data_IF_198611466809
#
_entry.id   IF_198611466809
#
_cell.length_a   1.000
_cell.length_b   1.000
_cell.length_c   1.000
_cell.angle_alpha   90.00
_cell.angle_beta   90.00
_cell.angle_gamma   90.00
#
_symmetry.space_group_name_H-M   'P 1'
#
loop_
_entity.id
_entity.type
_entity.pdbx_description
1 polymer ?
#
# COMPACT_ATOMS: atom_id res chain seq x y z
N UNK A 1 2.22 3.94 28.86
CA UNK A 1 1.66 4.33 27.65
C UNK A 1 0.30 5.18 28.16
N UNK A 2 0.29 6.48 26.92
CA UNK A 2 -1.27 6.70 27.43
C UNK A 2 -2.48 5.82 26.79
N UNK A 3 -3.60 5.43 27.51
CA UNK A 3 -4.67 5.00 26.80
C UNK A 3 -5.55 6.28 26.26
N UNK A 4 -4.96 6.17 24.75
CA UNK A 4 -6.09 6.82 23.81
C UNK A 4 -7.13 6.13 23.82
N UNK A 5 -8.38 6.33 24.69
CA UNK A 5 -9.53 5.58 24.55
C UNK A 5 -10.44 6.20 23.51
N UNK A 6 -9.91 5.90 22.57
CA UNK A 6 -10.95 6.89 21.43
C UNK A 6 -12.22 6.54 21.20
N UNK A 7 -13.01 7.37 22.35
CA UNK A 7 -14.63 6.89 22.46
C UNK A 7 -15.59 7.22 21.23
N UNK A 8 -14.81 8.58 20.20
CA UNK A 8 -15.52 8.60 18.84
C UNK A 8 -14.16 8.87 17.56
N UNK A 9 -14.42 7.66 16.76
CA UNK A 9 -13.38 7.41 15.76
C UNK A 9 -14.00 8.48 14.46
N UNK A 10 -13.34 9.78 14.60
CA UNK A 10 -13.22 10.21 12.33
C UNK A 10 -13.12 9.61 11.61
N UNK A 11 -13.77 9.77 10.44
CA UNK A 11 -13.36 9.68 9.22
C UNK A 11 -11.85 9.60 8.79
N UNK A 12 -11.35 10.83 9.28
CA UNK A 12 -10.03 11.10 9.73
C UNK A 12 -8.81 10.64 10.14
N UNK A 13 -9.64 10.07 11.09
CA UNK A 13 -8.44 9.46 12.25
C UNK A 13 -7.46 8.37 11.48
N UNK A 14 -6.52 8.74 11.61
CA UNK A 14 -5.27 8.06 11.21
C UNK A 14 -4.66 6.93 12.07
N UNK A 15 -5.05 6.27 12.40
CA UNK A 15 -4.84 4.63 12.95
C UNK A 15 -3.63 4.19 13.66
N UNK A 16 -2.34 4.68 12.84
CA UNK A 16 -1.14 4.96 13.27
C UNK A 16 -0.78 5.89 14.59
N UNK A 17 -1.29 6.91 14.74
CA UNK A 17 -1.01 7.48 15.75
C UNK A 17 -1.21 6.82 17.14
N UNK A 18 -1.97 5.81 16.91
CA UNK A 18 -2.32 4.93 17.89
C UNK A 18 -0.44 4.25 18.35
N UNK A 19 -0.54 3.49 17.16
CA UNK A 19 0.83 2.74 17.00
C UNK A 19 2.05 3.50 17.62
N UNK A 20 2.15 5.01 16.71
CA UNK A 20 3.68 5.54 16.71
C UNK A 20 3.83 5.97 17.62
N UNK A 21 2.59 6.92 18.78
CA UNK A 21 2.56 7.63 19.79
C UNK A 21 3.67 9.14 19.46
N UNK A 22 4.19 9.09 20.35
CA UNK A 22 5.02 10.96 20.07
C UNK A 22 5.93 10.93 18.84
N UNK A 23 6.04 9.39 18.48
CA UNK A 23 6.98 9.26 17.11
C UNK A 23 6.50 9.26 15.82
N UNK A 24 4.78 9.62 15.63
CA UNK A 24 3.74 10.54 14.78
C UNK A 24 4.11 11.69 14.37
N UNK A 25 4.92 11.80 13.59
CA UNK A 25 4.85 12.73 12.18
C UNK A 25 3.85 13.80 11.99
N UNK A 26 3.38 14.25 12.41
CA UNK A 26 1.79 15.02 11.25
C UNK A 26 2.31 15.67 10.10
N UNK A 27 3.59 15.80 9.44
CA UNK A 27 4.18 16.53 8.35
C UNK A 27 4.85 15.70 7.08
N UNK A 28 4.77 14.07 8.42
CA UNK A 28 5.68 13.41 7.21
C UNK A 28 4.63 11.96 7.08
N UNK A 29 3.72 11.70 6.74
CA UNK A 29 2.41 10.68 7.31
C UNK A 29 2.95 9.63 6.26
N UNK A 30 3.89 9.84 5.05
CA UNK A 30 4.77 8.50 4.74
C UNK A 30 5.80 7.99 5.42
N UNK A 31 6.86 9.18 5.88
CA UNK A 31 7.62 8.38 7.14
C UNK A 31 6.96 7.23 8.09
N UNK A 32 5.80 8.13 8.47
CA UNK A 32 4.73 7.06 9.73
C UNK A 32 4.37 5.86 9.11
N UNK A 33 4.50 5.87 7.74
CA UNK A 33 3.82 4.29 7.36
C UNK A 33 5.08 3.22 7.59
N UNK A 34 6.47 4.39 6.61
CA UNK A 34 7.76 3.01 6.93
C UNK A 34 8.12 3.23 8.46
N UNK A 35 7.59 3.69 8.84
CA UNK A 35 7.76 3.59 10.71
C UNK A 35 6.94 2.88 11.32
N UNK A 36 5.72 2.81 10.81
CA UNK A 36 4.57 1.84 11.58
C UNK A 36 5.32 0.35 10.70
N UNK A 37 5.42 0.42 9.52
CA UNK A 37 6.22 -1.06 9.25
C UNK A 37 7.18 -1.97 9.77
N UNK A 38 8.52 -1.30 10.78
CA UNK A 38 8.82 -1.55 11.30
C UNK A 38 8.34 -2.63 12.23
N UNK A 39 7.40 -2.46 12.80
CA UNK A 39 6.34 -2.92 13.91
C UNK A 39 5.68 -3.70 13.31
N UNK A 40 5.82 -5.40 13.89
CA UNK A 40 5.21 -6.33 13.75
C UNK A 40 3.38 -5.75 14.32
N UNK A 41 2.69 -5.27 14.10
CA UNK A 41 1.53 -4.51 14.69
C UNK A 41 0.55 -5.03 13.64
N UNK A 42 -0.55 -5.14 13.78
CA UNK A 42 -1.61 -5.54 13.16
C UNK A 42 -2.94 -3.87 13.53
N UNK A 43 -2.50 -3.41 13.12
CA UNK A 43 -3.64 -1.81 13.30
C UNK A 43 -4.95 -2.48 12.96
N UNK A 44 -5.38 -3.43 12.19
CA UNK A 44 -6.82 -3.56 11.55
C UNK A 44 -7.38 -4.17 13.10
N UNK A 45 -6.64 -4.86 13.45
CA UNK A 45 -6.81 -5.99 15.08
C UNK A 45 -7.28 -4.99 16.68
N UNK A 46 -6.87 -3.33 16.39
CA UNK A 46 -7.46 -2.77 17.64
C UNK A 46 -8.52 -2.86 18.25
N UNK A 47 -9.06 -2.55 19.25
CA UNK A 47 -10.28 -2.35 19.82
C UNK A 47 -10.99 -1.54 19.35
N UNK A 48 -10.54 -0.11 18.88
CA UNK A 48 -11.19 0.73 18.15
C UNK A 48 -11.90 0.69 17.04
N UNK A 49 -11.06 -0.29 16.28
CA UNK A 49 -11.67 -0.99 14.72
C UNK A 49 -12.90 -2.06 15.24
N UNK A 50 -12.45 -2.95 16.55
CA UNK A 50 -13.11 -3.61 16.61
C UNK A 50 -14.62 -3.33 16.89
N UNK A 51 -14.84 -2.11 17.90
CA UNK A 51 -15.84 -1.59 18.48
C UNK A 51 -16.57 -0.81 17.07
N UNK A 52 -15.69 -0.15 16.13
CA UNK A 52 -16.79 0.26 15.25
C UNK A 52 -17.40 -1.03 14.26
N UNK A 53 -16.67 -2.13 13.55
CA UNK A 53 -17.54 -3.08 13.16
C UNK A 53 -18.37 -3.54 14.04
N UNK A 54 -18.33 -4.03 15.21
CA UNK A 54 -19.88 -4.54 16.21
C UNK A 54 -20.63 -3.54 16.18
N UNK A 55 -20.69 -2.43 16.32
CA UNK A 55 -21.97 -1.40 16.01
C UNK A 55 -22.60 -1.25 14.32
N UNK A 56 -21.50 -1.80 13.54
CA UNK A 56 -21.81 -2.09 12.07
C UNK A 56 -22.48 -3.24 11.45
N UNK A 57 -22.43 -4.15 12.32
CA UNK A 57 -22.52 -5.61 12.44
C UNK A 57 -23.90 -6.67 13.02
N UNK A 58 -23.75 -5.60 14.47
CA UNK A 58 -23.98 -6.34 15.69
C UNK A 58 -23.19 -7.49 16.36
N UNK A 59 -22.25 -8.05 15.27
CA UNK A 59 -21.62 -8.85 16.03
C UNK A 59 -20.22 -8.74 15.97
N UNK A 60 -19.53 -9.54 16.72
CA UNK A 60 -17.84 -9.26 16.48
C UNK A 60 -17.93 -10.09 15.15
N UNK A 61 -16.44 -9.61 14.10
CA UNK A 61 -16.43 -9.96 13.21
C UNK A 61 -14.78 -10.43 12.84
N UNK A 62 -14.04 -11.40 12.44
CA UNK A 62 -13.33 -12.61 12.40
C UNK A 62 -11.94 -12.27 11.69
N UNK A 63 -12.47 -11.42 10.88
CA UNK A 63 -11.23 -11.27 9.58
C UNK A 63 -11.33 -10.07 8.98
N UNK A 64 -10.67 -9.17 9.33
CA UNK A 64 -10.37 -7.74 8.79
C UNK A 64 -8.95 -7.38 8.03
N UNK A 65 -9.41 -6.32 6.93
CA UNK A 65 -7.89 -6.19 6.63
C UNK A 65 -8.02 -4.63 5.85
N UNK A 66 -6.72 -4.26 5.58
CA UNK A 66 -6.41 -3.41 4.51
C UNK A 66 -6.95 -3.52 2.92
N UNK A 67 -8.12 -2.43 2.38
CA UNK A 67 -8.47 -2.72 1.36
C UNK A 67 -7.64 -2.19 -0.05
N UNK A 68 -6.60 -1.16 0.23
CA UNK A 68 -5.83 -0.83 -0.78
C UNK A 68 -4.57 -0.51 0.34
N UNK A 69 -3.46 -1.70 -0.61
CA UNK A 69 -2.34 -1.30 0.42
C UNK A 69 -1.21 0.18 -0.29
N UNK A 70 -0.96 0.82 0.89
CA UNK A 70 0.29 1.80 0.16
C UNK A 70 1.29 1.38 -0.32
N UNK A 71 2.04 -0.14 0.10
CA UNK A 71 3.03 -0.05 -0.43
C UNK A 71 3.09 -1.12 -1.63
N UNK A 72 2.37 -1.08 -2.17
CA UNK A 72 2.95 -1.62 -3.91
C UNK A 72 2.30 -0.22 -4.31
N UNK A 73 1.66 0.46 -4.08
CA UNK A 73 1.49 1.93 -4.95
C UNK A 73 3.16 2.94 -4.52
N UNK A 74 3.02 3.17 -3.76
CA UNK A 74 4.26 3.39 -3.30
C UNK A 74 5.88 3.36 -3.75
N UNK A 75 5.45 1.88 -3.93
CA UNK A 75 7.40 1.03 -4.58
C UNK A 75 7.10 1.14 -6.43
N UNK A 76 5.76 1.32 -7.00
CA UNK A 76 5.61 1.72 -8.15
C UNK A 76 6.12 2.93 -8.46
N UNK A 77 5.40 3.77 -7.42
CA UNK A 77 5.80 5.41 -7.33
C UNK A 77 7.69 5.67 -7.50
N UNK A 78 8.15 4.58 -6.64
CA UNK A 78 9.58 4.85 -6.57
C UNK A 78 10.42 4.50 -7.89
N UNK A 79 9.80 3.61 -8.37
CA UNK A 79 10.43 3.00 -9.51
C UNK A 79 10.09 3.92 -10.91
N UNK A 80 8.95 4.75 -11.34
CA UNK A 80 8.60 5.39 -11.80
C UNK A 80 9.49 6.71 -11.79
N UNK A 81 9.69 7.21 -10.69
CA UNK A 81 10.71 8.40 -10.28
C UNK A 81 12.06 8.60 -10.22
N UNK A 82 12.24 7.17 -9.87
CA UNK A 82 13.72 7.14 -9.51
C UNK A 82 13.75 5.83 -10.54
N UNK A 83 13.91 5.81 -11.68
CA UNK A 83 14.30 4.22 -12.38
C UNK A 83 15.83 4.08 -11.83
N UNK A 84 16.65 4.30 -12.10
CA UNK A 84 18.13 4.02 -11.64
C UNK A 84 18.53 3.80 -10.63
N UNK A 85 17.34 3.87 -9.55
CA UNK A 85 17.60 3.12 -8.19
C UNK A 85 16.95 1.49 -8.31
N UNK A 86 15.76 1.89 -8.27
CA UNK A 86 14.52 0.41 -8.25
C UNK A 86 14.33 -0.06 -9.38
N UNK A 87 14.90 0.45 -10.56
CA UNK A 87 14.77 -0.40 -11.54
C UNK A 87 16.53 -0.62 -12.48
N UNK A 88 17.17 -1.31 -11.73
CA UNK A 88 18.80 -1.34 -12.51
C UNK A 88 18.71 -2.55 -13.26
N UNK A 89 19.54 -2.37 -14.60
CA UNK A 89 19.09 -3.41 -15.79
C UNK A 89 20.48 -4.49 -14.90
N UNK A 90 19.93 -5.34 -15.52
CA UNK A 90 20.62 -6.54 -15.63
C UNK A 90 21.43 -7.02 -16.65
N UNK A 91 22.95 -6.98 -16.05
CA UNK A 91 24.05 -7.41 -16.98
C UNK A 91 24.79 -8.44 -17.22
N UNK A 92 25.12 -9.15 -17.84
CA UNK A 92 25.54 -10.78 -17.79
C UNK A 92 27.47 -10.25 -18.20
N UNK A 93 28.21 -10.34 -17.45
CA UNK A 93 29.70 -9.78 -17.76
C UNK A 93 30.31 -10.95 -18.56
N UNK A 94 31.40 -10.63 -19.18
CA UNK A 94 32.02 -12.10 -19.85
C UNK A 94 32.51 -13.20 -19.33
N UNK A 95 32.53 -13.19 -17.43
CA UNK A 95 32.61 -14.04 -17.37
C UNK A 95 31.41 -14.66 -16.89
N UNK A 96 30.11 -14.75 -17.27
CA UNK A 96 28.83 -15.56 -17.51
C UNK A 96 28.33 -14.26 -15.73
N UNK A 97 29.11 -13.85 -14.77
CA UNK A 97 28.09 -13.24 -13.41
C UNK A 97 27.62 -12.08 -13.89
N UNK A 98 26.87 -11.90 -13.24
CA UNK A 98 25.05 -11.29 -13.51
C UNK A 98 25.68 -9.92 -12.37
N UNK A 99 25.66 -8.75 -12.87
CA UNK A 99 26.01 -7.54 -11.79
C UNK A 99 24.55 -6.16 -12.50
N UNK A 100 24.49 -5.31 -11.39
CA UNK A 100 23.48 -4.92 -11.66
C UNK A 100 24.29 -3.53 -12.26
N UNK A 101 23.82 -2.63 -13.29
CA UNK A 101 23.84 -0.92 -13.87
C UNK A 101 22.78 0.19 -13.75
N UNK A 102 23.43 1.01 -14.06
CA UNK A 102 22.55 1.99 -14.14
C UNK A 102 21.29 1.71 -15.70
N UNK A 103 20.30 1.56 -15.83
CA UNK A 103 19.60 1.51 -17.16
C UNK A 103 19.88 2.51 -18.11
N UNK A 104 20.12 2.25 -19.21
CA UNK A 104 19.86 3.10 -20.28
C UNK A 104 18.42 3.51 -21.08
N UNK A 105 18.18 3.81 -21.56
CA UNK A 105 16.74 3.95 -21.98
C UNK A 105 15.81 3.33 -23.39
N UNK A 106 17.31 2.16 -23.49
CA UNK A 106 17.17 0.77 -24.26
C UNK A 106 17.04 -0.29 -23.60
N UNK A 107 17.26 0.00 -22.49
CA UNK A 107 17.07 -1.37 -21.59
C UNK A 107 16.29 -1.16 -20.34
N UNK A 108 15.20 0.24 -20.13
CA UNK A 108 14.70 0.50 -18.96
C UNK A 108 13.39 -0.26 -19.64
N UNK A 109 13.57 -1.77 -18.50
CA UNK A 109 12.20 -2.21 -18.58
C UNK A 109 10.73 -1.70 -17.76
N UNK A 110 9.65 -1.56 -17.69
CA UNK A 110 8.69 -1.69 -17.63
C UNK A 110 8.80 -1.87 -16.26
N UNK A 111 7.47 -1.39 -15.41
CA UNK A 111 7.75 -1.95 -13.60
C UNK A 111 7.30 -3.08 -13.71
N UNK A 112 7.91 -3.68 -12.25
CA UNK A 112 7.34 -4.96 -11.61
C UNK A 112 7.62 -4.94 -10.51
N UNK A 113 7.05 -5.79 -9.79
CA UNK A 113 6.82 -6.37 -8.33
C UNK A 113 7.69 -6.93 -7.96
N UNK A 114 8.74 -7.89 -8.90
CA UNK A 114 10.16 -7.73 -8.61
C UNK A 114 11.42 -7.01 -8.25
N UNK A 115 11.35 -5.87 -9.13
CA UNK A 115 12.26 -4.76 -8.48
C UNK A 115 11.97 -4.49 -6.94
N UNK A 116 13.17 -3.51 -6.42
CA UNK A 116 12.55 -2.86 -5.13
C UNK A 116 11.94 -1.87 -4.35
N UNK A 117 11.17 -1.65 -3.70
CA UNK A 117 12.11 -2.04 -2.21
C UNK A 117 11.17 -3.53 -2.31
N UNK A 118 11.53 -4.24 -1.36
CA UNK A 118 11.32 -5.40 -1.29
C UNK A 118 11.33 -5.32 0.69
N UNK A 119 9.81 -5.92 0.79
CA UNK A 119 9.38 -5.63 2.82
C UNK A 119 9.07 -6.92 3.06
N UNK A 120 8.76 -8.50 2.61
CA UNK A 120 8.48 -9.93 3.25
C UNK A 120 9.79 -10.36 2.96
N UNK A 121 9.78 -11.27 4.05
CA UNK A 121 10.68 -12.73 3.71
C UNK A 121 11.94 -12.47 3.74
N UNK A 122 12.78 -13.05 3.42
CA UNK A 122 14.49 -13.10 2.90
C UNK A 122 14.40 -12.16 2.11
N UNK A 123 14.19 -11.43 1.41
CA UNK A 123 13.73 -10.43 0.36
C UNK A 123 13.81 -8.89 1.19
N UNK A 124 13.30 -8.65 2.18
CA UNK A 124 13.35 -7.50 2.98
C UNK A 124 14.91 -6.80 3.28
N UNK A 125 15.77 -7.64 3.49
CA UNK A 125 17.35 -7.31 3.13
C UNK A 125 17.72 -7.33 2.01
N UNK A 126 18.40 -6.07 1.65
CA UNK A 126 18.62 -5.71 0.67
C UNK A 126 19.99 -6.27 0.50
N UNK A 127 20.42 -7.00 -0.84
CA UNK A 127 20.94 -8.21 -1.05
C UNK A 127 22.65 -7.22 -1.64
N UNK A 128 23.66 -8.49 -0.89
CA UNK A 128 25.01 -7.44 -1.78
C UNK A 128 25.06 -7.17 -3.28
N UNK A 129 24.35 -7.82 -4.28
CA UNK A 129 24.31 -7.54 -5.62
C UNK A 129 23.61 -5.80 -5.53
N UNK A 130 22.70 -5.38 -4.53
CA UNK A 130 22.31 -4.43 -4.55
C UNK A 130 23.32 -2.91 -4.03
N UNK A 131 23.54 -3.64 -3.08
CA UNK A 131 24.86 -3.36 -1.89
C UNK A 131 25.98 -2.55 -2.75
N UNK A 132 26.69 -3.62 -3.37
CA UNK A 132 27.76 -3.56 -4.42
C UNK A 132 27.10 -2.34 -5.36
N UNK A 133 25.99 -2.22 -6.21
CA UNK A 133 25.93 -1.51 -7.40
C UNK A 133 25.66 -0.09 -6.51
N UNK A 134 24.73 0.38 -5.09
CA UNK A 134 24.62 1.33 -4.85
C UNK A 134 26.13 1.86 -4.47
N UNK A 135 26.82 1.55 -3.68
CA UNK A 135 28.34 1.75 -3.08
C UNK A 135 28.89 2.29 -4.46
N UNK A 136 28.53 2.01 -5.51
CA UNK A 136 29.37 1.79 -7.17
C UNK A 136 28.56 3.19 -7.50
N UNK A 137 27.69 3.20 -7.35
CA UNK A 137 26.37 4.30 -8.46
C UNK A 137 26.06 5.37 -7.37
N UNK A 138 25.99 4.83 -6.39
CA UNK A 138 25.02 5.84 -5.42
C UNK A 138 26.04 5.86 -4.06
N UNK A 139 27.47 6.27 -3.71
CA UNK A 139 27.69 6.11 -2.80
C UNK A 139 27.03 6.53 -1.30
N UNK A 140 26.85 7.63 -1.31
CA UNK A 140 26.47 8.51 -0.46
C UNK A 140 25.26 8.16 0.01
N UNK A 141 24.51 7.19 -0.70
CA UNK A 141 23.07 6.46 -0.31
C UNK A 141 23.51 5.79 1.09
N UNK A 142 24.87 5.23 0.68
CA UNK A 142 24.99 3.84 2.29
C UNK A 142 25.52 4.01 3.44
N UNK A 143 24.85 3.77 4.45
CA UNK A 143 25.98 4.27 5.69
C UNK A 143 26.81 3.36 6.07
N UNK A 144 28.24 4.34 6.68
CA UNK A 144 29.21 3.60 7.46
C UNK A 144 29.41 3.57 8.63
N UNK A 145 29.21 2.04 9.19
CA UNK A 145 29.47 0.98 8.54
C UNK A 145 28.16 0.33 7.78
N UNK A 146 27.69 -0.20 6.56
CA UNK A 146 26.47 -0.78 6.28
C UNK A 146 26.17 -1.90 7.19
N UNK A 147 24.73 -1.92 8.10
CA UNK A 147 24.72 -2.89 8.57
C UNK A 147 24.75 -4.42 7.95
N UNK A 148 24.91 -5.70 8.34
CA UNK A 148 24.60 -6.84 7.79
C UNK A 148 23.48 -6.82 7.77
N UNK A 149 22.50 -6.93 8.15
CA UNK A 149 20.94 -7.23 7.50
C UNK A 149 19.99 -5.66 7.41
N UNK A 150 20.77 -5.12 6.65
CA UNK A 150 20.07 -3.68 6.08
C UNK A 150 19.23 -3.84 5.17
N UNK A 151 17.88 -3.65 5.71
CA UNK A 151 16.71 -3.51 5.15
C UNK A 151 15.88 -2.06 4.21
N UNK A 152 15.37 -3.29 3.12
CA UNK A 152 14.57 -1.24 1.78
C UNK A 152 14.18 -0.41 2.95
N UNK A 153 13.23 -1.18 4.31
CA UNK A 153 12.54 -0.03 4.86
C UNK A 153 13.23 0.73 5.52
N UNK A 154 13.90 0.04 6.20
CA UNK A 154 15.63 1.19 7.23
C UNK A 154 16.07 1.72 5.53
N UNK A 155 16.62 1.49 5.00
CA UNK A 155 17.24 2.31 3.45
C UNK A 155 16.45 3.36 3.22
N UNK A 156 14.78 3.17 3.46
CA UNK A 156 14.28 4.32 2.66
C UNK A 156 14.23 5.39 3.55
N UNK A 157 13.78 5.02 5.08
CA UNK A 157 14.30 5.81 6.18
C UNK A 157 15.26 7.07 6.54
N UNK A 158 16.32 5.73 6.15
CA UNK A 158 17.73 6.58 6.28
C UNK A 158 18.00 7.46 5.31
N UNK A 159 17.22 7.26 3.81
CA UNK A 159 17.30 8.38 2.73
C UNK A 159 16.21 9.11 2.58
N UNK A 160 15.26 8.97 3.46
CA UNK A 160 13.67 9.71 3.79
C UNK A 160 13.53 11.25 2.59
N UNK A 161 14.79 11.39 2.90
CA UNK A 161 14.74 13.54 2.72
C UNK A 161 15.21 13.03 0.72
N UNK A 162 15.90 12.19 0.47
CA UNK A 162 16.80 12.33 -0.62
C UNK A 162 15.49 11.70 -1.83
N UNK A 163 14.44 11.55 -1.16
CA UNK A 163 13.58 10.67 -2.35
C UNK A 163 12.32 11.41 -1.83
N UNK A 164 12.35 12.46 -1.98
CA UNK A 164 11.01 13.92 -1.71
C UNK A 164 10.45 14.11 -2.82
N UNK A 165 10.58 13.98 -3.58
CA UNK A 165 9.80 14.01 -5.54
C UNK A 165 8.52 13.01 -5.27
N UNK A 166 8.86 11.56 -4.18
CA UNK A 166 7.91 10.67 -3.93
C UNK A 166 7.29 10.89 -2.47
N UNK A 167 7.84 11.18 -1.77
CA UNK A 167 7.77 11.43 -0.48
C UNK A 167 6.73 12.96 -0.06
N UNK A 168 6.98 13.91 -1.10
CA UNK A 168 6.29 15.24 -1.03
C UNK A 168 5.44 15.40 -2.10
N UNK A 169 4.54 14.52 -2.62
CA UNK A 169 3.97 14.08 -3.59
C UNK A 169 2.09 14.04 -2.69
N UNK A 170 1.33 15.49 -2.91
CA UNK A 170 0.32 15.61 -2.03
C UNK A 170 -1.17 14.02 -2.23
N UNK A 171 -0.60 13.64 -2.90
CA UNK A 171 -1.81 12.27 -3.40
C UNK A 171 -1.44 11.19 -2.77
N UNK A 172 -0.20 11.08 -2.59
CA UNK A 172 0.52 9.93 -1.75
C UNK A 172 0.65 10.49 -0.07
N UNK A 173 1.16 11.31 0.23
CA UNK A 173 0.79 11.69 1.20
C UNK A 173 -0.72 11.42 1.94
N UNK A 174 -2.03 11.91 0.98
CA UNK A 174 -3.07 11.62 1.35
C UNK A 174 -2.96 10.46 1.64
N UNK A 175 -2.59 9.32 0.89
CA UNK A 175 -3.16 8.42 1.06
C UNK A 175 -2.33 7.50 2.07
N UNK A 176 -1.33 7.72 2.49
CA UNK A 176 -0.14 7.46 3.84
C UNK A 176 -1.16 8.07 4.56
N UNK A 177 -1.59 9.22 5.34
CA UNK A 177 -2.64 9.31 6.06
C UNK A 177 -3.75 8.26 6.27
N UNK A 178 -4.81 7.45 4.83
CA UNK A 178 -5.80 7.27 4.40
C UNK A 178 -5.45 5.62 4.76
N UNK A 179 -4.58 5.21 4.56
CA UNK A 179 -4.10 3.88 4.81
C UNK A 179 -4.66 2.80 6.05
N UNK A 180 -4.64 3.29 7.10
CA UNK A 180 -5.25 3.05 8.30
C UNK A 180 -6.34 3.90 8.89
N UNK A 181 -7.17 4.40 7.85
CA UNK A 181 -8.51 4.90 8.49
C UNK A 181 -9.52 3.80 8.48
N UNK A 182 -10.50 4.17 9.12
CA UNK A 182 -11.78 3.54 9.01
C UNK A 182 -12.27 2.95 7.77
N UNK A 183 -12.04 4.08 6.64
CA UNK A 183 -12.57 4.00 5.37
C UNK A 183 -11.61 2.94 4.88
N UNK A 184 -10.73 2.54 5.26
CA UNK A 184 -9.62 1.62 3.99
C UNK A 184 -9.80 0.49 4.55
N UNK A 185 -10.10 0.47 5.96
CA UNK A 185 -10.14 -1.19 6.59
C UNK A 185 -11.57 -1.98 6.07
N UNK A 186 -11.82 -2.99 5.74
CA UNK A 186 -13.05 -3.69 5.51
C UNK A 186 -13.16 -5.42 6.14
N UNK A 187 -14.07 -6.14 6.11
CA UNK A 187 -14.26 -7.28 6.62
C UNK A 187 -13.99 -8.30 5.47
N UNK A 188 -13.66 -9.22 5.48
CA UNK A 188 -13.37 -10.12 4.18
C UNK A 188 -13.37 -11.77 4.68
N UNK A 189 -13.88 -12.45 3.70
CA UNK A 189 -13.53 -13.99 4.26
C UNK A 189 -12.43 -14.23 4.37
N UNK A 190 -12.44 -15.41 5.46
CA UNK A 190 -11.23 -16.12 5.53
C UNK A 190 -10.15 -16.64 4.60
N UNK A 191 -9.42 -16.37 4.77
CA UNK A 191 -8.21 -16.85 2.79
C UNK A 191 -8.30 -16.36 2.00
N UNK A 192 -9.24 -15.12 1.54
CA UNK A 192 -9.86 -14.27 0.83
C UNK A 192 -8.01 -13.30 0.46
N UNK A 193 -7.29 -13.17 1.26
CA UNK A 193 -6.14 -12.20 1.63
C UNK A 193 -5.02 -13.16 0.55
N UNK A 194 -4.69 -14.31 0.81
CA UNK A 194 -3.96 -15.07 0.43
C UNK A 194 -3.57 -15.32 -1.23
N UNK A 195 -4.94 -15.24 -1.51
CA UNK A 195 -5.00 -15.15 -3.22
C UNK A 195 -5.25 -13.92 -3.78
N UNK A 196 -5.52 -12.89 -3.17
CA UNK A 196 -5.19 -11.34 -3.09
C UNK A 196 -3.54 -10.71 -3.71
N UNK A 197 -2.94 -11.19 -2.83
CA UNK A 197 -1.40 -10.41 -2.94
C UNK A 197 -0.93 -10.92 -4.30
N UNK A 198 -1.44 -12.15 -4.84
CA UNK A 198 -0.17 -12.61 -5.78
C UNK A 198 -1.37 -12.29 -6.89
N UNK A 199 -2.63 -12.57 -7.15
CA UNK A 199 -3.52 -12.14 -8.36
C UNK A 199 -3.13 -11.03 -8.49
N UNK A 200 -3.56 -9.94 -7.65
CA UNK A 200 -3.85 -8.64 -8.20
C UNK A 200 -2.98 -7.74 -7.34
N UNK A 201 -1.72 -7.72 -6.84
CA UNK A 201 -1.31 -7.51 -6.31
C UNK A 201 -1.32 -5.81 -5.21
N UNK A 202 -2.70 -6.20 -4.23
CA UNK A 202 -3.28 -5.84 -3.36
C UNK A 202 -4.44 -4.43 -3.96
N UNK A 203 -4.49 -4.82 -5.14
CA UNK A 203 -5.51 -3.47 -5.65
C UNK A 203 -7.02 -4.09 -5.75
N UNK A 204 -7.62 -3.29 -4.81
CA UNK A 204 -9.19 -3.71 -4.36
C UNK A 204 -10.00 -3.63 -5.06
N UNK A 205 -10.13 -2.52 -6.55
CA UNK A 205 -11.33 -2.71 -7.31
C UNK A 205 -10.96 -4.56 -8.28
N UNK A 206 -9.93 -4.79 -8.02
CA UNK A 206 -10.20 -6.16 -8.98
C UNK A 206 -10.38 -6.99 -7.84
N UNK A 207 -9.68 -6.49 -6.09
CA UNK A 207 -10.16 -7.36 -5.13
C UNK A 207 -12.03 -7.59 -5.05
N UNK A 208 -12.36 -6.51 -5.15
CA UNK A 208 -13.70 -6.65 -5.09
C UNK A 208 -14.92 -6.83 -6.23
N UNK A 209 -13.99 -6.95 -7.31
CA UNK A 209 -14.59 -7.43 -8.59
C UNK A 209 -14.83 -9.10 -8.60
N UNK A 210 -13.96 -9.79 -7.86
CA UNK A 210 -14.02 -11.25 -7.41
C UNK A 210 -14.42 -11.33 -6.31
N UNK A 211 -14.58 -10.75 -4.99
CA UNK A 211 -15.57 -10.61 -4.08
C UNK A 211 -17.07 -10.58 -4.23
N UNK A 212 -17.48 -9.59 -5.27
CA UNK A 212 -18.74 -9.24 -5.78
C UNK A 212 -19.46 -10.49 -6.41
N UNK A 213 -18.54 -11.52 -7.51
CA UNK A 213 -18.80 -12.40 -7.86
C UNK A 213 -18.92 -13.73 -7.13
N UNK A 214 -17.93 -13.97 -6.18
CA UNK A 214 -17.93 -14.60 -5.01
C UNK A 214 -19.17 -14.51 -4.31
N UNK A 215 -19.43 -13.42 -3.71
CA UNK A 215 -20.88 -13.03 -3.21
C UNK A 215 -21.94 -13.12 -3.56
N UNK A 216 -22.25 -12.56 -4.81
CA UNK A 216 -22.98 -13.04 -5.79
C UNK A 216 -23.95 -14.07 -6.02
N UNK A 217 -23.01 -15.30 -5.73
CA UNK A 217 -23.56 -16.32 -5.85
C UNK A 217 -24.32 -17.22 -4.65
N UNK A 218 -24.30 -16.57 -3.50
CA UNK A 218 -24.79 -16.55 -2.28
C UNK A 218 -25.81 -15.72 -2.06
N UNK A 219 -26.05 -14.73 -3.09
CA UNK A 219 -27.45 -13.75 -2.99
C UNK A 219 -27.09 -12.09 -1.76
N UNK A 220 -25.60 -12.30 -1.64
CA UNK A 220 -24.96 -11.53 -0.12
C UNK A 220 -24.30 -10.26 -0.73
N UNK A 221 -24.55 -9.94 -1.98
CA UNK A 221 -23.19 -8.91 -2.43
C UNK A 221 -23.83 -7.73 -2.10
N UNK A 222 -25.48 -7.58 -2.22
CA UNK A 222 -26.04 -5.99 -1.72
C UNK A 222 -25.87 -5.85 -0.41
N UNK A 223 -26.02 -6.73 0.68
CA UNK A 223 -26.21 -7.26 1.73
C UNK A 223 -24.55 -6.48 2.13
N UNK A 224 -23.59 -7.11 1.39
CA UNK A 224 -22.05 -7.36 2.33
C UNK A 224 -22.13 -5.22 1.60
N UNK A 225 -22.26 -4.66 0.52
CA UNK A 225 -22.22 -3.52 0.54
C UNK A 225 -22.81 -2.44 1.30
N UNK A 226 -24.50 -2.84 1.77
CA UNK A 226 -24.46 -2.02 2.91
C UNK A 226 -24.18 -2.04 3.98
N UNK A 227 -24.09 -3.52 4.60
CA UNK A 227 -23.21 -3.46 5.89
C UNK A 227 -21.93 -2.85 6.20
N UNK A 228 -21.22 -2.73 5.03
CA UNK A 228 -19.84 -2.33 5.40
C UNK A 228 -19.37 -0.73 4.43
N UNK A 229 -20.52 -0.18 3.93
CA UNK A 229 -20.84 1.28 3.13
C UNK A 229 -19.95 1.24 2.15
N UNK A 230 -20.08 0.41 0.94
CA UNK A 230 -19.54 -0.26 0.29
C UNK A 230 -19.11 0.92 -1.19
N UNK A 231 -20.70 1.80 -1.41
CA UNK A 231 -21.25 2.55 -2.36
C UNK A 231 -19.95 3.16 -2.82
N UNK A 232 -19.19 4.37 -2.25
CA UNK A 232 -18.26 4.57 -3.02
C UNK A 232 -17.55 4.27 -3.99
N UNK A 233 -17.11 2.26 -4.05
CA UNK A 233 -16.54 1.80 -4.69
C UNK A 233 -16.61 1.11 -6.01
N UNK A 234 -18.56 1.53 -6.00
CA UNK A 234 -19.03 1.19 -6.96
C UNK A 234 -20.09 1.94 -8.04
N UNK A 235 -20.32 2.01 -9.00
CA UNK A 235 -20.97 2.38 -9.93
C UNK A 235 -23.08 2.66 -9.19
N UNK A 236 -23.59 2.97 -10.14
CA UNK A 236 -24.91 3.08 -9.56
C UNK A 236 -25.33 1.38 -9.93
N UNK A 237 -25.29 0.45 -10.50
CA UNK A 237 -25.68 -0.85 -11.05
C UNK A 237 -25.00 -1.50 -9.53
N UNK A 238 -24.33 -0.89 -9.08
CA UNK A 238 -23.29 -1.91 -7.66
C UNK A 238 -22.70 -2.80 -8.28
N UNK A 239 -21.33 -2.56 -9.42
CA UNK A 239 -20.72 -2.96 -9.94
C UNK A 239 -19.17 -2.53 -9.56
N UNK A 240 -18.39 -3.11 -8.97
CA UNK A 240 -16.66 -2.20 -8.87
C UNK A 240 -16.44 -1.39 -9.90
N UNK A 241 -15.83 -0.35 -9.88
CA UNK A 241 -15.45 0.66 -10.53
C UNK A 241 -14.06 0.88 -10.76
N UNK A 242 -13.34 0.71 -11.78
CA UNK A 242 -11.74 1.02 -11.89
C UNK A 242 -10.93 1.94 -10.88
N UNK A 243 -10.04 1.90 -10.54
CA UNK A 243 -9.37 3.15 -9.75
C UNK A 243 -8.38 3.23 -11.15
N UNK A 244 -8.31 3.02 -12.00
CA UNK A 244 -7.89 4.24 -13.05
C UNK A 244 -7.99 3.64 -14.42
N UNK A 245 -8.26 4.43 -15.34
CA UNK A 245 -8.14 3.98 -16.64
C UNK A 245 -8.34 2.65 -17.42
N UNK A 246 -8.63 1.64 -17.59
CA UNK A 246 -9.08 0.85 -17.93
C UNK A 246 -8.33 -0.41 -17.05
N UNK A 247 -8.30 -0.01 -16.06
CA UNK A 247 -7.60 -1.11 -14.81
C UNK A 247 -8.66 -2.17 -14.83
N UNK A 248 -9.47 -2.58 -15.00
CA UNK A 248 -10.77 -3.74 -14.89
C UNK A 248 -10.38 -4.23 -16.57
N UNK A 249 -10.40 -3.50 -17.10
CA UNK A 249 -9.95 -4.16 -18.96
C UNK A 249 -9.63 -5.47 -18.60
N UNK A 250 -9.83 -6.63 -19.67
CA UNK A 250 -9.24 -7.84 -20.17
C UNK A 250 -8.22 -7.42 -20.55
N UNK A 251 -6.74 -7.75 -20.89
CA UNK A 251 -5.84 -8.26 -21.09
C UNK A 251 -4.80 -6.33 -20.90
N UNK A 252 -5.95 -5.80 -19.94
CA UNK A 252 -4.82 -4.59 -19.07
C UNK A 252 -3.42 -5.03 -18.20
N UNK A 253 -2.57 -4.22 -17.58
CA UNK A 253 -1.80 -4.16 -16.63
C UNK A 253 -2.41 -3.79 -15.03
N UNK A 254 -2.07 -5.15 -14.63
CA UNK A 254 -2.42 -5.00 -13.04
C UNK A 254 -2.00 -4.30 -12.26
N UNK A 255 -0.15 -3.70 -12.22
CA UNK A 255 0.37 -2.56 -11.98
C UNK A 255 0.35 -1.11 -12.79
N UNK A 256 0.21 -0.45 -12.21
CA UNK A 256 0.21 1.22 -12.43
C UNK A 256 1.84 1.38 -13.52
N UNK A 257 1.22 1.18 -15.08
CA UNK A 257 2.71 1.61 -15.98
C UNK A 257 3.36 3.07 -16.30
N UNK A 258 3.06 4.50 -15.65
CA UNK A 258 3.27 5.52 -16.03
C UNK A 258 2.59 6.62 -14.52
N UNK A 259 2.99 8.01 -14.63
CA UNK A 259 2.93 8.76 -13.92
C UNK A 259 1.34 9.47 -13.25
N UNK A 260 0.63 9.70 -14.93
CA UNK A 260 -0.43 9.73 -14.97
C UNK A 260 -1.44 8.67 -14.63
N UNK A 261 -1.23 7.37 -14.38
CA UNK A 261 -2.28 6.06 -13.92
C UNK A 261 -1.91 5.89 -12.49
N UNK A 262 -0.88 5.93 -11.66
CA UNK A 262 -0.52 6.15 -10.57
C UNK A 262 -0.96 7.79 -9.87
N UNK A 263 -1.30 8.53 -10.44
CA UNK A 263 -1.87 10.27 -10.09
C UNK A 263 -3.69 9.39 -10.24
N UNK A 264 -3.81 9.23 -11.30
CA UNK A 264 -5.81 8.62 -11.25
C UNK A 264 -6.21 7.77 -10.55
N UNK A 265 -5.01 6.75 -10.04
CA UNK A 265 -4.86 5.75 -8.84
C UNK A 265 -5.73 6.23 -7.44
N UNK A 266 -3.91 7.60 -7.40
CA UNK A 266 -4.38 7.84 -5.86
C UNK A 266 -5.40 9.03 -5.75
N UNK A 267 -5.85 9.86 -6.40
CA UNK A 267 -7.15 10.82 -6.51
C UNK A 267 -8.01 9.82 -6.03
N UNK A 268 -8.57 8.57 -7.34
CA UNK A 268 -9.65 7.96 -7.01
C UNK A 268 -9.56 7.27 -5.83
N UNK A 269 -8.46 6.74 -5.34
CA UNK A 269 -8.77 5.72 -4.14
C UNK A 269 -9.10 6.62 -2.75
N UNK A 270 -7.91 7.64 -2.37
CA UNK A 270 -8.30 8.63 -1.24
C UNK A 270 -9.95 9.37 -1.19
N UNK A 271 -10.83 9.84 -2.46
CA UNK A 271 -11.33 10.11 -2.65
C UNK A 271 -12.63 8.92 -2.15
N UNK A 272 -12.21 7.92 -1.90
CA UNK A 272 -13.73 6.44 -2.18
C UNK A 272 -12.72 6.26 -0.66
N UNK A 273 -12.08 6.31 -0.49
CA UNK A 273 -11.99 5.42 1.01
C UNK A 273 -12.17 6.90 2.50
N UNK A 274 -12.15 8.26 1.88
CA UNK A 274 -12.90 9.55 2.34
C UNK A 274 -14.07 9.28 2.91
N UNK A 275 -14.61 8.96 1.32
CA UNK A 275 -16.46 9.24 1.58
C UNK A 275 -17.29 7.68 2.24
N UNK A 276 -16.18 6.56 2.35
CA UNK A 276 -16.78 5.62 2.82
C UNK A 276 -16.13 5.76 4.30
N UNK A 277 -15.08 6.68 4.84
CA UNK A 277 -15.06 6.95 6.02
C UNK A 277 -16.22 7.34 6.68
N UNK A 278 -16.30 8.63 6.22
CA UNK A 278 -17.64 9.37 6.43
C UNK A 278 -18.83 8.81 6.80
N UNK A 279 -19.43 8.17 5.52
CA UNK A 279 -20.69 6.89 5.86
C UNK A 279 -20.46 6.00 6.99
N UNK A 280 -18.99 5.58 7.21
CA UNK A 280 -19.31 4.39 8.20
C UNK A 280 -19.69 5.11 9.69
N UNK A 281 -18.89 6.59 9.58
CA UNK A 281 -18.81 7.32 11.41
C UNK A 281 -20.20 8.10 11.13
N UNK A 282 -21.20 8.44 10.28
CA UNK A 282 -22.16 9.27 9.99
C UNK A 282 -23.48 7.79 10.74
N UNK A 283 -23.20 6.41 10.25
CA UNK A 283 -23.44 5.52 10.62
C UNK A 283 -23.53 5.33 12.28
N UNK A 284 -22.68 5.24 13.02
CA UNK A 284 -22.24 4.68 14.30
C UNK A 284 -22.97 5.98 15.46
#
# INVERSE_FOLDING_TARGET
>A
MAEITVKTISAKDDLKKLLLGQEYDHQQPVKNILKARTSNVHIEKYEVVEDVFLKLTGKATAHKDIMNSFWTTYKIMLQLVYPDFFRPAEVIGENQESYLEKPSEQNLLAVNSKYPPHDSGTSAVISDRYLTYFDQVFPDYLPNPVPKKYTWNEFLLDNFTKFERVHQDPQLKRFAELTHSIGNITVVPLGFNSGRSLSFKDYWDYSLEQLSIFLASFHSWESYVHTYEMQPFLNEQYQPVALWKNHLKKDSFILPQNIEEINEYLVQVNQRIEKRGQRIVNRL
#
